data_IF_949527652703
#
_entry.id   IF_949527652703
#
_cell.length_a   1.000
_cell.length_b   1.000
_cell.length_c   1.000
_cell.angle_alpha   90.00
_cell.angle_beta   90.00
_cell.angle_gamma   90.00
#
_symmetry.space_group_name_H-M   'P 1'
#
loop_
_entity.id
_entity.type
_entity.pdbx_description
1 polymer ?
#
# COMPACT_ATOMS: atom_id res chain seq x y z
N UNK A 1 12.99 -4.53 -19.78
CA UNK A 1 11.74 -5.39 -19.57
C UNK A 1 10.76 -4.68 -18.81
N UNK A 2 9.99 -3.82 -19.30
CA UNK A 2 9.07 -2.75 -18.58
C UNK A 2 7.68 -3.72 -18.91
N UNK A 3 7.28 -4.67 -18.46
CA UNK A 3 6.37 -5.01 -18.15
C UNK A 3 4.80 -4.61 -18.52
N UNK A 4 3.76 -5.25 -19.00
CA UNK A 4 3.02 -4.36 -19.66
C UNK A 4 2.08 -4.41 -18.31
N UNK A 5 2.45 -3.08 -18.09
CA UNK A 5 0.44 -2.39 -16.33
C UNK A 5 -0.53 -2.61 -17.66
N UNK A 6 -1.41 -3.91 -16.86
CA UNK A 6 -2.46 -3.75 -17.54
C UNK A 6 -3.08 -2.52 -17.20
N UNK A 7 -3.50 -1.60 -17.99
CA UNK A 7 -4.44 -0.93 -18.38
C UNK A 7 -5.50 -1.03 -18.77
N UNK A 8 -6.62 -1.62 -18.34
CA UNK A 8 -7.55 -2.45 -18.34
C UNK A 8 -8.12 -1.62 -19.85
N UNK A 9 -7.82 -2.13 -21.13
CA UNK A 9 -8.30 -0.86 -21.99
C UNK A 9 -9.34 -0.56 -22.68
N UNK A 10 -10.19 -1.24 -21.81
CA UNK A 10 -12.05 -0.60 -21.48
C UNK A 10 -11.88 0.57 -20.83
N UNK A 11 -11.07 0.91 -19.58
CA UNK A 11 -11.45 2.36 -18.80
C UNK A 11 -10.75 3.26 -20.32
N UNK A 12 -9.41 3.19 -20.48
CA UNK A 12 -8.62 4.02 -22.02
C UNK A 12 -9.41 4.09 -22.72
N UNK A 13 -10.08 3.47 -23.15
CA UNK A 13 -11.03 3.40 -24.61
C UNK A 13 -12.04 4.33 -24.36
N UNK A 14 -12.57 3.93 -23.05
CA UNK A 14 -13.67 4.59 -22.66
C UNK A 14 -13.70 6.85 -22.05
N UNK A 15 -12.28 6.85 -21.59
CA UNK A 15 -11.26 7.57 -21.56
C UNK A 15 -10.96 8.32 -22.72
N UNK A 16 -11.10 8.03 -23.98
CA UNK A 16 -10.12 8.09 -25.18
C UNK A 16 -10.54 8.39 -26.46
N UNK A 17 -11.74 7.39 -26.58
CA UNK A 17 -13.04 7.33 -27.35
C UNK A 17 -14.00 7.99 -27.23
N UNK A 18 -14.52 8.70 -28.13
CA UNK A 18 -15.82 9.61 -27.89
C UNK A 18 -16.74 9.23 -27.90
N UNK A 19 -17.64 8.36 -27.03
CA UNK A 19 -18.92 8.22 -26.59
C UNK A 19 -19.32 8.35 -25.21
N UNK A 20 -19.84 9.75 -25.16
CA UNK A 20 -19.84 10.26 -23.37
C UNK A 20 -21.08 9.56 -23.37
N UNK A 21 -21.33 7.96 -22.19
CA UNK A 21 -21.72 8.18 -20.85
C UNK A 21 -21.42 9.44 -20.37
N UNK A 22 -21.63 10.62 -20.08
CA UNK A 22 -22.17 11.58 -18.56
C UNK A 22 -22.11 10.51 -18.08
N UNK A 23 -21.24 10.20 -16.89
CA UNK A 23 -21.16 9.62 -15.53
C UNK A 23 -22.14 10.66 -14.53
N UNK A 24 -23.10 10.42 -14.74
CA UNK A 24 -24.32 11.45 -14.49
C UNK A 24 -25.05 10.75 -12.96
N UNK A 25 -24.39 9.52 -12.42
CA UNK A 25 -24.63 9.38 -10.94
C UNK A 25 -23.68 9.17 -10.16
N UNK A 26 -23.26 9.90 -9.28
CA UNK A 26 -22.51 9.93 -8.70
C UNK A 26 -21.83 8.60 -7.43
N UNK A 27 -22.36 7.54 -7.58
CA UNK A 27 -22.49 5.99 -7.32
C UNK A 27 -21.37 5.46 -7.93
N UNK A 28 -21.81 5.86 -9.15
CA UNK A 28 -21.27 4.77 -10.49
C UNK A 28 -19.36 5.24 -10.29
N UNK A 29 -18.93 6.88 -10.04
CA UNK A 29 -17.89 7.90 -9.98
C UNK A 29 -16.99 7.47 -8.72
N UNK A 30 -18.15 7.04 -7.69
CA UNK A 30 -17.37 7.00 -6.59
C UNK A 30 -17.22 5.31 -6.55
N UNK A 31 -17.90 4.21 -7.14
CA UNK A 31 -17.16 2.88 -6.89
C UNK A 31 -15.82 2.83 -8.07
N UNK A 32 -15.69 3.33 -9.15
CA UNK A 32 -14.91 3.61 -10.29
C UNK A 32 -13.59 4.30 -9.39
N UNK A 33 -13.58 5.36 -8.74
CA UNK A 33 -12.48 5.93 -7.57
C UNK A 33 -11.98 4.85 -6.37
N UNK A 34 -13.19 4.11 -6.16
CA UNK A 34 -13.17 3.19 -4.73
C UNK A 34 -12.18 1.41 -5.41
N UNK A 35 -12.49 1.19 -6.43
CA UNK A 35 -11.72 0.36 -7.42
C UNK A 35 -10.38 0.91 -8.33
N UNK A 36 -10.18 2.01 -8.04
CA UNK A 36 -8.86 2.40 -8.99
C UNK A 36 -7.71 1.69 -9.01
N UNK A 37 -7.06 1.01 -9.49
CA UNK A 37 -4.95 1.09 -9.04
C UNK A 37 -4.75 2.72 -9.14
N UNK A 38 -3.28 2.72 -8.59
CA UNK A 38 -2.67 4.06 -8.69
C UNK A 38 -2.60 4.51 -9.93
N UNK A 39 -2.13 3.92 -10.80
CA UNK A 39 -2.07 4.83 -12.36
C UNK A 39 -3.63 5.61 -12.36
N UNK A 40 -4.75 4.67 -12.56
CA UNK A 40 -5.77 4.77 -13.26
C UNK A 40 -6.62 6.15 -11.81
N UNK A 41 -6.10 6.41 -10.58
CA UNK A 41 -6.68 7.45 -9.75
C UNK A 41 -6.27 8.48 -10.54
N UNK A 42 -4.51 8.74 -11.02
CA UNK A 42 -3.82 9.99 -11.46
C UNK A 42 -5.03 10.52 -12.76
N UNK A 43 -5.41 9.71 -13.48
CA UNK A 43 -6.50 9.80 -14.43
C UNK A 43 -7.94 10.26 -13.61
N UNK A 44 -8.43 9.89 -12.95
CA UNK A 44 -10.17 10.16 -12.21
C UNK A 44 -9.70 11.61 -11.32
N UNK A 45 -8.23 11.60 -10.65
CA UNK A 45 -7.80 12.99 -10.17
C UNK A 45 -8.39 14.16 -11.23
N UNK A 46 -7.68 14.02 -12.35
CA UNK A 46 -7.60 14.57 -13.12
C UNK A 46 -9.20 14.95 -13.75
N UNK A 47 -9.93 14.41 -13.77
CA UNK A 47 -11.03 13.82 -14.35
C UNK A 47 -12.61 14.55 -13.85
N UNK A 48 -11.91 14.49 -12.32
CA UNK A 48 -13.19 14.69 -11.08
C UNK A 48 -12.77 16.28 -10.24
N UNK A 49 -11.38 16.45 -11.03
CA UNK A 49 -10.75 17.78 -10.15
C UNK A 49 -11.94 18.42 -9.73
N UNK A 50 -12.64 18.97 -10.65
CA UNK A 50 -13.82 20.12 -10.50
C UNK A 50 -14.91 19.88 -9.61
N UNK A 51 -15.45 18.33 -9.53
CA UNK A 51 -16.48 18.07 -9.42
C UNK A 51 -16.56 18.49 -7.74
N UNK A 52 -17.97 19.37 -8.18
CA UNK A 52 -18.61 19.66 -6.86
C UNK A 52 -19.50 18.72 -5.58
N UNK A 53 -19.62 17.80 -5.73
CA UNK A 53 -20.10 16.77 -5.07
C UNK A 53 -19.31 15.83 -3.93
N UNK A 54 -19.55 16.34 -2.89
CA UNK A 54 -18.58 15.70 -1.40
C UNK A 54 -18.55 14.55 -1.43
N UNK A 55 -18.76 13.65 -2.25
CA UNK A 55 -18.83 12.14 -2.08
C UNK A 55 -17.75 11.96 -2.83
N UNK A 56 -17.63 12.27 -3.92
CA UNK A 56 -16.72 12.26 -4.99
C UNK A 56 -15.70 12.54 -4.36
N UNK A 57 -15.53 13.83 -4.39
CA UNK A 57 -13.99 14.91 -3.31
C UNK A 57 -13.47 13.97 -1.91
N UNK A 58 -14.29 13.18 -1.24
CA UNK A 58 -14.11 12.33 -0.24
C UNK A 58 -13.39 11.12 -0.59
N UNK A 59 -14.61 10.64 -1.90
CA UNK A 59 -13.43 9.09 -2.21
C UNK A 59 -12.47 9.25 -2.89
N UNK A 60 -12.23 10.67 -3.67
CA UNK A 60 -10.69 11.05 -3.86
C UNK A 60 -9.82 10.84 -2.96
N UNK A 61 -10.12 11.62 -2.08
CA UNK A 61 -9.13 11.99 -1.05
C UNK A 61 -9.17 10.86 -0.01
N UNK A 62 -10.16 9.46 0.22
CA UNK A 62 -9.34 8.51 0.48
C UNK A 62 -8.65 7.49 -0.51
N UNK A 63 -9.32 7.20 -1.53
CA UNK A 63 -8.53 6.83 -2.31
C UNK A 63 -6.98 6.84 -2.44
N UNK A 64 -6.55 8.24 -2.68
CA UNK A 64 -5.27 8.57 -2.49
C UNK A 64 -4.66 8.55 -0.83
N UNK A 65 -5.22 8.79 0.12
CA UNK A 65 -4.51 8.46 1.35
C UNK A 65 -4.54 6.77 1.57
N UNK A 66 -5.07 5.93 0.90
CA UNK A 66 -4.54 4.52 0.65
C UNK A 66 -3.08 3.89 -0.14
N UNK A 67 -2.97 4.55 -1.28
CA UNK A 67 -1.97 5.07 -1.84
C UNK A 67 -0.69 5.42 -1.39
N UNK A 68 -1.10 6.30 -0.66
CA UNK A 68 -0.32 7.20 0.23
C UNK A 68 0.34 6.29 1.53
N UNK A 69 -0.67 5.79 2.46
CA UNK A 69 -0.44 4.64 2.86
C UNK A 69 0.59 3.50 2.72
N UNK A 70 -0.13 2.90 1.58
CA UNK A 70 0.74 1.39 0.83
C UNK A 70 2.20 2.08 0.85
N UNK A 71 2.35 3.28 -0.13
CA UNK A 71 3.94 3.59 -0.92
C UNK A 71 4.22 3.49 0.13
N UNK A 72 4.03 4.15 1.78
CA UNK A 72 5.13 4.22 2.89
C UNK A 72 5.10 3.07 3.60
N UNK A 73 4.32 2.12 3.56
CA UNK A 73 4.99 0.44 3.96
C UNK A 73 5.78 0.10 3.12
N UNK A 74 5.63 0.18 1.58
CA UNK A 74 6.55 -0.23 0.93
C UNK A 74 7.88 0.74 1.20
N UNK A 75 7.87 1.62 1.30
CA UNK A 75 8.95 2.26 1.54
C UNK A 75 9.60 1.86 2.79
N UNK A 76 8.42 1.51 4.10
CA UNK A 76 9.44 1.08 5.28
C UNK A 76 9.82 0.00 4.94
N UNK A 77 9.12 -1.27 4.62
CA UNK A 77 9.54 -2.53 4.18
C UNK A 77 11.11 -3.03 3.70
N UNK A 78 10.56 -1.62 2.69
CA UNK A 78 12.25 -1.81 1.53
C UNK A 78 13.24 -1.23 2.30
N UNK A 79 13.21 -0.26 2.96
CA UNK A 79 14.40 0.28 4.13
C UNK A 79 14.62 -0.80 5.07
N UNK A 80 14.03 -1.25 5.88
CA UNK A 80 14.08 -2.56 6.43
C UNK A 80 15.08 -3.22 5.92
N UNK A 81 14.63 -3.72 4.80
CA UNK A 81 15.72 -5.31 4.31
C UNK A 81 16.69 -4.44 3.91
N UNK A 82 17.18 -3.09 3.49
CA UNK A 82 17.89 -2.64 2.47
C UNK A 82 19.02 -2.26 4.03
N UNK A 83 18.53 -2.15 5.22
CA UNK A 83 19.34 -2.35 6.32
C UNK A 83 19.74 -3.48 6.55
N UNK A 84 19.32 -5.01 6.49
CA UNK A 84 19.39 -5.99 6.95
C UNK A 84 20.91 -6.79 5.99
N UNK A 85 20.68 -5.81 4.08
CA UNK A 85 21.40 -6.38 4.05
C UNK A 85 22.87 -5.76 3.60
N UNK A 86 22.68 -4.70 4.17
CA UNK A 86 23.84 -3.57 4.41
C UNK A 86 24.60 -4.14 5.60
N UNK A 87 23.72 -4.68 6.90
CA UNK A 87 24.30 -5.07 7.88
C UNK A 87 24.93 -6.74 8.00
N UNK A 88 24.54 -7.53 6.78
CA UNK A 88 25.05 -8.68 6.72
C UNK A 88 26.22 -8.95 6.09
N UNK A 89 26.52 -7.80 5.07
CA UNK A 89 27.85 -8.18 4.55
C UNK A 89 28.31 -9.74 3.45
N UNK A 90 27.28 -10.16 3.43
CA UNK A 90 27.44 -11.78 3.00
C UNK A 90 27.27 -12.70 4.07
N UNK A 91 27.05 -12.61 5.50
CA UNK A 91 26.65 -13.31 6.12
C UNK A 91 25.32 -13.27 6.74
N UNK A 92 25.22 -14.37 7.83
CA UNK A 92 23.46 -14.65 7.66
C UNK A 92 23.13 -13.28 9.02
N UNK A 93 21.86 -12.42 8.81
CA UNK A 93 21.47 -11.40 9.94
C UNK A 93 20.23 -12.42 10.56
N UNK A 94 20.32 -12.18 11.83
CA UNK A 94 19.46 -13.08 12.81
C UNK A 94 18.84 -11.41 13.64
N UNK A 95 17.81 -11.09 13.73
CA UNK A 95 16.78 -10.30 14.42
C UNK A 95 16.72 -10.64 15.95
N UNK A 96 16.83 -9.89 16.91
CA UNK A 96 16.03 -10.76 18.35
C UNK A 96 15.71 -9.67 18.86
N UNK A 97 14.37 -10.46 19.76
CA UNK A 97 13.19 -9.61 20.26
C UNK A 97 12.98 -10.82 21.05
N UNK A 98 12.44 -9.75 22.51
CA UNK A 98 12.49 -10.10 23.79
C UNK A 98 10.90 -9.83 24.53
N UNK A 99 9.99 -10.95 24.87
CA UNK A 99 9.38 -10.51 25.71
C UNK A 99 9.31 -10.22 27.38
N UNK A 100 8.25 -10.32 28.53
CA UNK A 100 8.60 -10.21 30.14
C UNK A 100 9.12 -9.73 30.51
N UNK A 101 10.17 -8.71 30.26
CA UNK A 101 10.69 -7.83 30.51
C UNK A 101 9.96 -6.79 31.78
N UNK A 102 9.19 -6.77 31.43
CA UNK A 102 7.90 -5.99 32.34
C UNK A 102 7.29 -6.64 33.39
N UNK A 103 7.44 -7.95 33.05
CA UNK A 103 6.45 -8.63 34.33
C UNK A 103 7.11 -9.49 35.75
N UNK A 104 6.33 -8.72 36.90
CA UNK A 104 6.67 -8.84 38.39
C UNK A 104 7.25 -10.79 38.18
N UNK A 105 6.85 -11.56 37.80
CA UNK A 105 7.22 -12.82 37.50
C UNK A 105 6.90 -13.39 36.56
N UNK A 106 7.55 -14.69 35.73
CA UNK A 106 7.51 -15.45 34.84
C UNK A 106 8.57 -15.16 33.91
N UNK A 107 8.64 -16.14 33.02
CA UNK A 107 10.30 -16.38 32.45
C UNK A 107 10.61 -14.69 31.61
N UNK A 108 11.31 -14.47 31.16
CA UNK A 108 12.37 -13.69 29.67
C UNK A 108 12.21 -14.53 29.13
N UNK A 109 11.55 -14.33 27.59
CA UNK A 109 11.38 -15.29 26.34
C UNK A 109 12.09 -14.43 26.06
N UNK A 110 13.45 -14.75 25.10
CA UNK A 110 13.78 -14.54 23.53
C UNK A 110 13.62 -14.81 22.47
N UNK A 111 13.47 -14.58 21.10
CA UNK A 111 13.28 -15.05 20.07
C UNK A 111 14.39 -14.85 19.21
N UNK A 112 14.89 -15.77 18.19
CA UNK A 112 15.71 -15.60 17.50
C UNK A 112 15.55 -15.72 15.41
N UNK A 113 15.38 -14.93 14.43
CA UNK A 113 14.80 -14.97 13.61
C UNK A 113 16.01 -14.72 12.48
N UNK A 114 15.84 -15.22 11.77
CA UNK A 114 16.65 -15.32 10.61
C UNK A 114 15.75 -14.91 9.02
N UNK A 115 15.50 -13.93 8.55
CA UNK A 115 14.65 -13.73 7.47
C UNK A 115 15.25 -14.00 5.98
N UNK A 116 14.56 -14.46 5.54
CA UNK A 116 15.15 -14.86 3.56
C UNK A 116 15.28 -13.69 3.21
N UNK A 117 16.26 -13.26 2.59
CA UNK A 117 16.04 -11.52 1.35
C UNK A 117 14.85 -11.55 0.84
N UNK A 118 14.73 -12.81 0.09
CA UNK A 118 13.38 -12.99 -1.01
C UNK A 118 12.64 -14.66 -0.42
N UNK A 119 11.81 -14.72 -0.59
CA UNK A 119 10.50 -13.07 -0.91
C UNK A 119 10.48 -12.46 0.49
N UNK A 120 10.51 -11.32 -0.04
CA UNK A 120 10.39 -10.38 0.91
C UNK A 120 9.04 -10.38 2.10
N UNK A 121 9.11 -10.41 3.13
CA UNK A 121 8.16 -10.60 3.91
C UNK A 121 7.31 -9.16 4.17
N UNK A 122 6.76 -8.83 3.46
CA UNK A 122 5.83 -7.20 3.85
C UNK A 122 4.88 -7.06 4.56
N UNK A 123 4.56 -6.16 5.60
CA UNK A 123 3.59 -5.50 6.53
C UNK A 123 4.04 -6.43 7.64
N UNK A 124 5.07 -6.92 8.10
CA UNK A 124 5.53 -7.24 9.41
C UNK A 124 5.73 -6.41 10.75
N UNK A 125 5.03 -6.22 11.30
CA UNK A 125 4.45 -4.98 12.41
C UNK A 125 5.05 -5.78 13.79
N UNK A 126 5.61 -4.92 14.32
CA UNK A 126 6.05 -5.50 16.02
C UNK A 126 4.72 -4.35 16.87
N UNK A 127 3.48 -4.74 16.45
CA UNK A 127 2.27 -4.77 16.90
C UNK A 127 2.18 -4.95 18.39
N UNK A 128 2.80 -4.77 19.57
CA UNK A 128 2.49 -5.30 20.83
C UNK A 128 0.92 -4.54 21.19
N UNK A 129 -0.19 -4.62 20.34
CA UNK A 129 -1.43 -5.00 20.16
C UNK A 129 -1.86 -5.85 21.12
N UNK A 130 -2.19 -5.92 22.42
CA UNK A 130 -3.04 -6.39 23.44
C UNK A 130 -4.06 -6.53 23.02
N UNK A 131 -4.48 -7.45 21.84
CA UNK A 131 -6.40 -7.23 22.06
C UNK A 131 -7.20 -8.04 23.27
#
# INVERSE_FOLDING_TARGET
MIEDTFINKGLLSALLGGEMRKDTNSRDMIAAIRSAGSDELVLLEQRYRDDPRLGVKNALKAARSRFDAQSREEHRDNSLYALQRQAGAGAVVVGLDEVGRGSVAGPLTVAAVALPLEPMLCGLDDSKRLS
#
